data_IF_087310991856
#
_entry.id   IF_087310991856
#
_cell.length_a   1.000
_cell.length_b   1.000
_cell.length_c   1.000
_cell.angle_alpha   90.00
_cell.angle_beta   90.00
_cell.angle_gamma   90.00
#
_symmetry.space_group_name_H-M   'P 1'
#
loop_
_entity.id
_entity.type
_entity.pdbx_description
1 polymer ?
#
# COMPACT_ATOMS: atom_id res chain seq x y z
N UNK A 1 33.03 -5.35 3.24
CA UNK A 1 31.89 -5.94 3.47
C UNK A 1 31.07 -4.31 4.74
N UNK A 2 29.97 -3.86 4.26
CA UNK A 2 29.55 -3.35 5.18
C UNK A 2 28.29 -4.10 5.65
N UNK A 3 28.36 -3.84 6.83
CA UNK A 3 27.16 -5.25 8.01
C UNK A 3 26.78 -3.59 9.11
N UNK A 4 25.60 -3.68 8.76
CA UNK A 4 24.38 -2.82 9.34
C UNK A 4 23.92 -3.83 10.55
N UNK A 5 24.14 -3.60 11.84
CA UNK A 5 23.63 -4.67 12.71
C UNK A 5 22.38 -3.91 13.27
N UNK A 6 22.40 -3.24 13.61
CA UNK A 6 21.04 -2.16 14.25
C UNK A 6 21.13 -0.89 13.45
N UNK A 7 19.99 -0.40 12.69
CA UNK A 7 19.68 0.74 12.38
C UNK A 7 18.27 1.38 13.13
N UNK A 8 18.27 2.65 13.30
CA UNK A 8 17.17 3.31 13.00
C UNK A 8 16.83 4.30 12.20
N UNK A 9 15.21 4.29 11.81
CA UNK A 9 14.55 5.68 10.25
C UNK A 9 13.51 5.78 11.60
N UNK A 10 14.09 7.18 11.86
CA UNK A 10 12.44 7.63 12.16
C UNK A 10 12.52 8.73 11.13
N UNK A 11 11.01 8.68 11.39
CA UNK A 11 10.01 8.81 10.05
C UNK A 11 8.51 10.40 10.89
N UNK A 12 9.39 11.51 11.34
CA UNK A 12 8.32 12.10 11.75
C UNK A 12 8.32 11.26 13.39
N UNK A 13 7.25 11.44 14.07
CA UNK A 13 6.68 10.74 15.03
C UNK A 13 6.89 9.22 15.32
N UNK A 14 6.79 8.62 13.90
CA UNK A 14 7.00 7.16 13.90
C UNK A 14 8.62 6.97 13.93
N UNK A 15 9.08 4.92 13.94
CA UNK A 15 10.23 5.29 13.39
C UNK A 15 10.41 3.41 13.16
N UNK A 16 11.22 2.83 12.30
CA UNK A 16 11.12 1.76 11.80
C UNK A 16 12.89 0.99 12.42
N UNK A 17 13.11 -0.25 13.54
CA UNK A 17 14.23 -0.62 13.43
C UNK A 17 14.64 -1.62 12.84
N UNK A 18 15.94 -1.44 12.19
CA UNK A 18 16.33 -2.72 11.10
C UNK A 18 17.17 -3.41 12.20
N UNK A 19 17.32 -4.34 11.82
CA UNK A 19 18.54 -5.84 12.60
C UNK A 19 18.40 -7.09 11.48
N UNK A 20 19.50 -6.59 11.11
CA UNK A 20 20.45 -7.56 10.31
C UNK A 20 21.86 -7.12 9.47
N UNK A 21 22.09 -7.72 8.34
CA UNK A 21 23.40 -7.79 7.65
C UNK A 21 22.49 -7.22 6.13
N UNK A 22 23.68 -6.17 5.86
CA UNK A 22 23.58 -5.50 4.44
C UNK A 22 25.32 -6.21 4.06
N UNK A 23 25.08 -7.08 2.79
CA UNK A 23 26.35 -7.45 2.57
C UNK A 23 26.87 -6.93 0.93
N UNK A 24 27.85 -6.54 0.76
CA UNK A 24 28.49 -6.41 -0.79
C UNK A 24 29.61 -7.24 -1.16
N UNK A 25 29.59 -8.65 -1.12
CA UNK A 25 30.29 -9.61 -1.33
C UNK A 25 31.20 -9.89 -2.65
N UNK A 26 31.79 -8.84 -3.52
CA UNK A 26 32.09 -8.25 -4.96
C UNK A 26 31.23 -7.22 -5.67
N UNK A 27 30.31 -7.42 -6.57
CA UNK A 27 29.34 -6.77 -7.64
C UNK A 27 27.82 -7.01 -7.47
N UNK A 28 27.61 -7.73 -6.42
CA UNK A 28 26.36 -7.63 -5.71
C UNK A 28 25.68 -7.14 -4.36
N UNK A 29 24.55 -7.54 -4.01
CA UNK A 29 24.21 -7.33 -2.64
C UNK A 29 23.39 -8.25 -2.00
N UNK A 30 23.69 -8.56 -0.97
CA UNK A 30 22.81 -9.28 0.10
C UNK A 30 22.50 -8.55 1.05
N UNK A 31 20.97 -8.81 1.37
CA UNK A 31 20.47 -8.23 2.61
C UNK A 31 19.71 -9.73 3.52
N UNK A 32 19.60 -9.73 4.71
CA UNK A 32 18.90 -10.53 5.28
C UNK A 32 18.92 -9.65 6.62
N UNK A 33 17.89 -9.72 7.00
CA UNK A 33 17.23 -9.18 8.25
C UNK A 33 15.80 -8.42 8.12
N UNK A 34 15.56 -7.68 9.08
CA UNK A 34 13.97 -7.38 9.78
C UNK A 34 13.78 -6.14 10.01
N UNK A 35 13.33 -5.72 9.36
CA UNK A 35 12.48 -4.57 10.00
C UNK A 35 11.38 -4.36 10.68
N UNK A 36 11.63 -3.47 11.92
CA UNK A 36 10.16 -4.07 12.72
C UNK A 36 9.52 -2.35 12.85
N UNK A 37 8.44 -1.78 12.99
CA UNK A 37 7.44 -1.11 13.51
C UNK A 37 7.07 -1.34 15.20
N UNK A 38 7.77 -0.77 15.64
CA UNK A 38 7.16 -0.79 17.43
C UNK A 38 5.62 -0.38 17.36
N UNK A 39 4.81 -0.83 18.75
CA UNK A 39 3.59 -0.34 19.27
C UNK A 39 3.67 0.97 19.07
N UNK A 40 3.25 1.49 17.48
CA UNK A 40 3.38 3.18 17.21
C UNK A 40 1.78 3.65 17.11
N UNK A 41 1.36 4.75 17.99
CA UNK A 41 0.00 5.34 17.36
C UNK A 41 -0.18 5.64 16.00
N UNK A 42 -1.46 4.87 15.69
CA UNK A 42 -1.97 4.95 14.22
C UNK A 42 -1.92 6.79 13.54
N UNK A 43 -2.00 7.62 14.26
CA UNK A 43 -1.72 8.48 14.01
C UNK A 43 -0.67 9.21 13.37
N UNK A 44 0.02 8.67 14.67
CA UNK A 44 1.68 8.93 14.31
C UNK A 44 2.24 8.15 12.62
N UNK A 45 1.65 6.91 13.06
CA UNK A 45 2.68 6.02 11.58
C UNK A 45 1.73 6.82 10.07
N UNK A 46 0.49 7.28 10.30
CA UNK A 46 0.14 7.70 8.64
C UNK A 46 1.17 8.98 8.95
N UNK A 47 0.77 9.51 9.54
CA UNK A 47 1.60 11.03 9.43
C UNK A 47 3.31 10.95 9.38
N UNK A 48 3.55 10.10 9.33
CA UNK A 48 4.52 9.35 8.74
C UNK A 48 5.73 9.55 7.25
N UNK A 49 3.87 9.53 6.94
CA UNK A 49 4.30 9.63 5.12
C UNK A 49 3.98 11.10 5.02
N UNK A 50 4.87 11.93 4.45
CA UNK A 50 5.18 13.22 3.68
C UNK A 50 3.49 13.22 3.28
N UNK A 51 3.07 14.84 3.95
CA UNK A 51 2.09 15.05 3.39
C UNK A 51 2.00 15.12 1.48
N UNK A 52 2.45 15.28 1.01
CA UNK A 52 2.51 15.53 -0.25
C UNK A 52 1.96 14.18 -0.83
N UNK A 53 2.04 13.49 -0.52
CA UNK A 53 2.55 11.57 -0.56
C UNK A 53 0.74 11.49 -0.15
N UNK A 54 0.47 11.47 0.84
CA UNK A 54 -1.14 11.85 1.51
C UNK A 54 -2.09 12.19 0.73
N UNK A 55 -1.37 13.44 0.18
CA UNK A 55 -2.83 14.14 -0.30
C UNK A 55 -3.59 14.42 0.62
N UNK A 56 -4.75 14.51 -0.03
CA UNK A 56 -6.04 14.68 0.62
C UNK A 56 -6.46 13.83 2.18
N UNK A 57 -5.91 12.91 2.11
CA UNK A 57 -5.60 11.58 3.52
C UNK A 57 -5.10 12.53 4.23
N UNK A 58 -3.93 13.26 4.20
CA UNK A 58 -3.29 14.37 4.97
C UNK A 58 -4.43 14.43 5.89
N UNK A 59 -5.74 14.77 5.74
CA UNK A 59 -6.88 14.97 6.99
C UNK A 59 -7.34 14.06 7.78
N UNK A 60 -6.87 12.88 7.30
CA UNK A 60 -6.74 11.56 8.06
C UNK A 60 -6.40 12.03 9.68
N UNK A 61 -7.07 11.04 10.94
CA UNK A 61 -7.24 10.97 11.94
C UNK A 61 -7.60 9.23 11.91
N UNK A 62 -6.59 8.43 13.15
CA UNK A 62 -6.96 7.67 13.74
C UNK A 62 -6.70 7.55 15.30
N UNK A 63 -7.29 6.52 15.27
CA UNK A 63 -7.03 6.16 17.12
C UNK A 63 -6.77 4.85 17.37
N UNK A 64 -5.57 4.47 18.31
CA UNK A 64 -4.94 2.86 18.37
C UNK A 64 -3.63 2.89 18.00
N UNK A 65 -3.32 1.33 18.04
CA UNK A 65 -2.11 1.18 17.75
C UNK A 65 -1.77 0.20 16.81
N UNK A 66 -0.65 0.82 15.60
CA UNK A 66 -0.03 -0.04 14.87
C UNK A 66 1.13 -0.76 15.20
N UNK A 67 1.44 -1.84 15.21
CA UNK A 67 2.70 -2.77 15.17
C UNK A 67 3.17 -3.41 13.89
N UNK A 68 4.50 -3.94 13.41
CA UNK A 68 4.74 -4.80 12.31
C UNK A 68 6.29 -5.28 11.96
N UNK A 69 6.03 -6.16 12.00
CA UNK A 69 7.52 -6.61 11.44
C UNK A 69 7.54 -7.33 9.65
N UNK A 70 8.58 -6.47 9.17
CA UNK A 70 8.71 -7.53 8.13
C UNK A 70 10.36 -7.90 7.78
N UNK A 71 10.31 -9.50 7.37
CA UNK A 71 11.37 -10.00 7.56
C UNK A 71 12.05 -10.05 5.60
N UNK A 72 13.22 -9.27 5.30
CA UNK A 72 13.77 -9.49 4.46
C UNK A 72 14.90 -10.60 3.96
N UNK A 73 15.17 -10.74 3.05
CA UNK A 73 15.85 -12.15 2.39
C UNK A 73 15.96 -11.43 1.03
N UNK A 74 17.24 -10.78 0.45
CA UNK A 74 17.11 -10.70 -1.02
C UNK A 74 18.82 -11.17 -1.53
N UNK A 75 19.14 -11.68 -2.43
CA UNK A 75 20.80 -11.72 -3.35
C UNK A 75 20.05 -10.88 -4.72
N UNK A 76 21.00 -10.16 -4.71
CA UNK A 76 20.63 -9.18 -6.13
C UNK A 76 20.97 -9.95 -7.42
N UNK A 77 22.03 -11.38 -7.45
CA UNK A 77 22.05 -12.21 -8.64
C UNK A 77 20.43 -13.15 -8.49
N UNK A 78 19.55 -13.18 -7.39
CA UNK A 78 18.45 -14.32 -7.35
C UNK A 78 17.36 -13.98 -6.77
N UNK A 79 17.33 -12.47 -7.76
CA UNK A 79 16.55 -11.72 -7.36
C UNK A 79 14.76 -12.79 -7.28
N UNK A 80 14.67 -13.73 -8.06
CA UNK A 80 13.07 -14.33 -7.85
C UNK A 80 12.76 -14.98 -6.69
N UNK A 81 14.49 -15.26 -5.67
CA UNK A 81 14.67 -16.03 -4.62
C UNK A 81 13.86 -15.36 -3.53
N UNK A 82 13.96 -13.56 -3.56
CA UNK A 82 13.28 -12.74 -2.53
C UNK A 82 12.43 -12.98 -1.77
N UNK A 83 12.49 -13.31 -0.20
CA UNK A 83 11.38 -13.49 0.46
C UNK A 83 11.27 -12.26 1.29
N UNK A 84 10.16 -11.47 1.11
CA UNK A 84 9.22 -10.70 2.00
C UNK A 84 8.10 -11.51 3.06
N UNK A 85 8.59 -11.64 4.09
CA UNK A 85 7.53 -12.13 5.11
C UNK A 85 7.30 -10.94 6.06
N UNK A 86 5.84 -10.85 6.26
CA UNK A 86 4.87 -9.68 6.72
C UNK A 86 4.20 -10.42 8.35
N UNK A 87 4.27 -9.36 8.92
CA UNK A 87 3.18 -9.65 10.02
C UNK A 87 2.99 -8.31 10.57
N UNK A 88 1.67 -7.97 10.90
CA UNK A 88 0.97 -6.50 11.10
C UNK A 88 0.18 -6.77 12.46
N UNK A 89 0.25 -6.36 13.56
CA UNK A 89 -0.79 -6.14 14.41
C UNK A 89 -2.00 -4.54 13.95
N UNK A 90 -2.86 -4.47 13.63
CA UNK A 90 -3.59 -3.44 13.05
C UNK A 90 -4.78 -3.37 14.14
N UNK A 91 -4.56 -2.40 15.21
CA UNK A 91 -5.44 -1.68 15.98
C UNK A 91 -6.46 -0.76 15.72
N UNK A 92 -5.89 -0.25 14.78
CA UNK A 92 -6.46 1.23 14.08
C UNK A 92 -7.92 1.19 14.30
N UNK A 93 -8.34 3.04 14.34
CA UNK A 93 -9.54 2.70 14.42
C UNK A 93 -9.97 4.51 13.60
N UNK A 94 -10.67 4.60 13.03
CA UNK A 94 -11.17 5.93 11.89
C UNK A 94 -11.23 6.63 13.04
N UNK A 95 -11.28 7.96 13.39
CA UNK A 95 -11.68 8.90 14.06
C UNK A 95 -12.16 10.13 13.12
N UNK A 96 -11.80 10.49 12.38
CA UNK A 96 -12.43 11.70 10.77
C UNK A 96 -11.49 11.41 10.15
N UNK A 97 -12.83 11.16 8.94
CA UNK A 97 -12.35 10.14 7.60
C UNK A 97 -12.76 11.87 6.80
N UNK A 98 -11.55 12.83 5.60
CA UNK A 98 -11.92 13.46 5.04
C UNK A 98 -12.64 12.77 3.84
N UNK A 99 -13.34 14.09 3.23
CA UNK A 99 -14.36 13.62 2.29
C UNK A 99 -13.82 12.61 1.02
N UNK A 100 -12.52 12.83 0.58
CA UNK A 100 -11.68 11.96 -0.50
C UNK A 100 -12.32 10.59 -0.61
N UNK A 101 -11.76 10.36 1.14
CA UNK A 101 -11.74 8.91 1.54
C UNK A 101 -12.70 8.56 2.11
N UNK A 102 -14.10 9.29 2.01
CA UNK A 102 -15.43 8.36 2.80
C UNK A 102 -16.04 7.99 1.73
N UNK A 103 -16.21 6.81 1.91
CA UNK A 103 -16.69 5.74 0.97
C UNK A 103 -18.41 5.86 0.87
N UNK A 104 -18.81 6.63 2.02
CA UNK A 104 -20.52 6.93 2.08
C UNK A 104 -20.62 7.66 0.86
N UNK A 105 -19.80 8.71 0.14
CA UNK A 105 -20.22 9.21 -0.94
C UNK A 105 -20.58 8.82 -2.12
N UNK A 106 -20.44 7.32 -2.26
CA UNK A 106 -20.98 6.43 -3.18
C UNK A 106 -22.67 5.84 -2.91
N UNK A 107 -22.79 6.55 -1.91
CA UNK A 107 -24.30 5.97 -1.55
C UNK A 107 -25.10 6.60 -2.45
N UNK A 108 -24.98 7.55 -2.70
CA UNK A 108 -25.85 9.12 -3.61
C UNK A 108 -25.25 9.20 -5.22
N UNK A 109 -25.80 9.95 -5.42
CA UNK A 109 -24.89 10.85 -6.84
C UNK A 109 -23.40 11.12 -6.29
N UNK A 110 -22.95 11.01 -7.22
CA UNK A 110 -21.35 11.65 -6.56
C UNK A 110 -20.78 12.26 -8.43
N UNK A 111 -19.92 13.19 -8.17
CA UNK A 111 -19.65 13.88 -9.49
C UNK A 111 -17.53 12.86 -9.16
N UNK A 112 -17.65 12.33 -10.62
CA UNK A 112 -16.41 11.12 -10.64
C UNK A 112 -15.44 12.23 -11.53
N UNK A 113 -14.54 12.68 -11.17
CA UNK A 113 -13.21 13.20 -12.38
C UNK A 113 -12.36 12.14 -13.08
N UNK A 114 -12.41 12.04 -14.10
CA UNK A 114 -11.87 10.71 -14.96
C UNK A 114 -10.81 12.15 -15.60
N UNK A 115 -9.41 11.46 -15.71
CA UNK A 115 -7.82 11.80 -16.07
C UNK A 115 -7.80 11.04 -17.61
N UNK A 116 -8.07 11.97 -18.63
CA UNK A 116 -7.79 11.63 -20.09
C UNK A 116 -6.34 11.80 -20.30
N UNK A 117 -6.16 10.38 -21.74
CA UNK A 117 -5.05 11.09 -21.43
C UNK A 117 -3.49 11.68 -22.49
N UNK A 118 -4.78 12.81 -22.92
CA UNK A 118 -4.13 13.83 -23.44
C UNK A 118 -4.00 15.12 -22.01
N UNK A 119 -4.34 14.59 -20.49
CA UNK A 119 -4.20 14.95 -19.52
C UNK A 119 -5.00 16.69 -19.78
N UNK A 120 -6.22 16.26 -19.71
CA UNK A 120 -7.66 16.97 -19.45
C UNK A 120 -8.84 16.25 -18.77
N UNK A 121 -9.19 17.28 -17.60
CA UNK A 121 -10.19 15.91 -16.38
C UNK A 121 -11.65 16.21 -17.25
N UNK A 122 -12.39 15.05 -17.28
CA UNK A 122 -13.91 15.21 -17.87
C UNK A 122 -14.34 15.01 -16.36
N UNK A 123 -14.82 15.69 -15.91
CA UNK A 123 -16.29 15.61 -14.78
C UNK A 123 -17.78 14.80 -15.28
N UNK A 124 -18.01 13.84 -14.37
CA UNK A 124 -19.14 13.06 -15.04
C UNK A 124 -20.03 13.11 -13.64
N UNK A 125 -21.52 13.35 -13.48
CA UNK A 125 -22.37 13.07 -12.13
C UNK A 125 -22.55 11.44 -12.46
N UNK A 126 -22.23 10.84 -11.33
CA UNK A 126 -22.74 9.05 -12.00
C UNK A 126 -22.94 8.72 -10.00
N UNK A 127 -23.46 7.59 -9.56
CA UNK A 127 -23.89 7.01 -8.39
C UNK A 127 -25.61 6.43 -8.73
N UNK A 128 -26.21 6.30 -7.01
CA UNK A 128 -27.20 5.50 -7.30
C UNK A 128 -27.95 6.68 -7.69
N UNK A 129 -29.15 6.20 -8.70
CA UNK A 129 -29.93 7.59 -9.12
C UNK A 129 -29.31 7.95 -10.44
N UNK A 130 -28.67 8.11 -10.81
CA UNK A 130 -28.07 8.70 -12.06
C UNK A 130 -28.63 7.93 -13.20
N UNK A 131 -28.31 8.83 -14.42
CA UNK A 131 -28.78 7.84 -15.81
C UNK A 131 -27.51 6.71 -16.55
N UNK A 132 -26.67 7.06 -16.08
CA UNK A 132 -25.04 5.90 -16.22
C UNK A 132 -25.18 5.51 -15.15
N UNK A 133 -25.77 4.91 -14.44
CA UNK A 133 -25.47 4.06 -12.83
C UNK A 133 -26.09 2.86 -13.41
N UNK A 134 -25.51 2.05 -13.09
CA UNK A 134 -26.50 0.55 -12.97
C UNK A 134 -25.83 0.13 -11.20
N UNK A 135 -26.89 -1.23 -10.73
CA UNK A 135 -26.14 -1.32 -9.89
C UNK A 135 -26.01 -3.09 -9.46
N UNK A 136 -25.08 -3.07 -8.64
CA UNK A 136 -24.14 -4.42 -8.57
C UNK A 136 -25.32 -5.66 -9.30
N UNK A 137 -25.79 -5.80 -8.60
CA UNK A 137 -27.04 -7.12 -9.15
C UNK A 137 -27.83 -6.96 -10.88
N UNK A 138 -27.84 -6.06 -11.36
CA UNK A 138 -28.16 -5.57 -12.94
C UNK A 138 -26.37 -5.99 -13.47
N UNK A 139 -25.55 -5.86 -13.04
CA UNK A 139 -24.60 -6.19 -13.92
C UNK A 139 -24.10 -7.54 -13.88
N UNK A 140 -23.95 -8.19 -15.60
CA UNK A 140 -23.98 -9.68 -15.23
C UNK A 140 -22.58 -10.45 -14.24
N UNK A 141 -22.60 -11.37 -13.57
CA UNK A 141 -21.91 -12.02 -12.79
C UNK A 141 -20.66 -12.36 -13.31
N UNK A 142 -20.54 -12.26 -14.66
CA UNK A 142 -19.53 -12.96 -15.30
C UNK A 142 -18.57 -11.78 -15.92
N UNK A 143 -19.35 -10.58 -15.84
CA UNK A 143 -18.37 -9.20 -16.10
C UNK A 143 -17.54 -8.76 -14.53
N UNK A 144 -18.70 -9.26 -13.81
CA UNK A 144 -18.40 -8.75 -12.01
C UNK A 144 -16.73 -10.02 -12.32
N UNK A 145 -16.92 -10.76 -12.16
CA UNK A 145 -15.63 -11.75 -12.15
C UNK A 145 -14.63 -11.71 -13.12
N UNK A 146 -14.74 -10.91 -14.16
CA UNK A 146 -13.84 -10.60 -15.24
C UNK A 146 -12.86 -9.33 -14.85
N UNK A 147 -13.90 -8.61 -14.21
CA UNK A 147 -13.46 -7.31 -13.80
C UNK A 147 -12.56 -7.30 -12.43
N UNK A 148 -12.55 -8.13 -11.47
CA UNK A 148 -12.05 -8.41 -10.34
C UNK A 148 -10.90 -9.23 -10.81
N UNK A 149 -10.67 -10.19 -11.60
CA UNK A 149 -9.85 -10.78 -11.72
C UNK A 149 -8.93 -10.83 -12.98
N UNK A 150 -8.73 -9.27 -13.57
CA UNK A 150 -8.22 -8.11 -14.24
C UNK A 150 -7.49 -7.61 -13.05
N UNK A 151 -7.94 -7.08 -12.26
CA UNK A 151 -7.78 -5.99 -11.20
C UNK A 151 -6.81 -6.72 -10.22
N UNK A 152 -7.48 -7.27 -9.48
CA UNK A 152 -6.82 -8.03 -8.54
C UNK A 152 -7.69 -9.45 -8.34
N UNK A 153 -6.81 -10.24 -9.04
CA UNK A 153 -7.20 -11.51 -9.22
C UNK A 153 -7.11 -12.60 -7.63
N UNK A 154 -6.35 -12.23 -6.86
CA UNK A 154 -6.38 -12.18 -5.23
C UNK A 154 -7.57 -11.39 -4.22
N UNK A 155 -8.26 -10.65 -4.82
CA UNK A 155 -8.93 -9.74 -4.44
C UNK A 155 -9.97 -10.21 -2.73
N UNK A 156 -10.27 -11.55 -2.89
CA UNK A 156 -10.93 -12.16 -2.02
C UNK A 156 -10.40 -13.12 -1.08
N UNK A 157 -8.85 -12.81 -1.08
CA UNK A 157 -8.11 -13.61 -0.49
C UNK A 157 -6.97 -13.03 0.65
N UNK A 158 -7.00 -11.92 0.54
CA UNK A 158 -6.57 -10.77 1.40
C UNK A 158 -7.54 -9.64 1.56
N UNK A 159 -6.55 -8.69 2.91
CA UNK A 159 -7.98 -7.65 3.16
C UNK A 159 -7.19 -6.37 3.29
N UNK A 160 -6.63 -5.80 1.78
CA UNK A 160 -5.83 -4.73 1.29
C UNK A 160 -4.94 -4.92 1.48
N UNK A 161 -3.66 -5.99 1.98
CA UNK A 161 -2.18 -5.84 1.79
C UNK A 161 -1.91 -7.53 1.50
N UNK A 162 -1.41 -7.52 0.26
CA UNK A 162 -0.97 -8.61 -0.71
C UNK A 162 0.40 -8.88 -0.85
N UNK A 163 1.15 -9.40 0.22
CA UNK A 163 2.46 -9.61 0.64
C UNK A 163 3.29 -9.95 -0.88
N UNK A 164 2.67 -11.29 -1.72
CA UNK A 164 3.83 -11.09 -2.85
C UNK A 164 3.23 -10.57 -3.45
N UNK A 165 2.49 -9.64 -3.88
CA UNK A 165 2.58 -8.68 -5.17
C UNK A 165 3.50 -7.31 -4.55
N UNK A 166 3.62 -7.28 -3.66
CA UNK A 166 4.51 -6.39 -3.03
C UNK A 166 6.04 -6.62 -3.14
N UNK A 167 6.13 -8.13 -2.85
CA UNK A 167 7.51 -8.94 -3.31
C UNK A 167 7.63 -8.71 -4.67
N UNK A 168 6.83 -9.07 -5.72
CA UNK A 168 6.83 -9.20 -6.68
C UNK A 168 7.23 -7.61 -7.40
N UNK A 169 6.44 -6.61 -7.27
CA UNK A 169 6.70 -5.63 -7.45
C UNK A 169 8.20 -5.04 -7.22
N UNK A 170 8.56 -5.36 -6.04
CA UNK A 170 9.87 -5.08 -5.87
C UNK A 170 11.05 -5.39 -6.80
N UNK A 171 11.11 -7.04 -6.67
CA UNK A 171 11.34 -7.91 -7.95
C UNK A 171 11.68 -7.45 -9.34
N UNK A 172 10.37 -7.01 -9.75
CA UNK A 172 10.18 -6.22 -11.33
C UNK A 172 11.06 -4.78 -11.29
N UNK A 173 11.20 -4.48 -9.68
CA UNK A 173 11.43 -2.73 -10.33
C UNK A 173 13.08 -2.69 -10.08
N UNK A 174 13.33 -3.73 -9.11
CA UNK A 174 14.95 -4.33 -9.06
C UNK A 174 15.65 -4.68 -10.62
N UNK A 175 14.65 -5.68 -11.04
CA UNK A 175 15.37 -6.03 -12.58
C UNK A 175 16.05 -4.81 -13.67
N UNK A 176 14.43 -4.28 -13.57
CA UNK A 176 14.49 -3.04 -14.44
C UNK A 176 15.00 -1.78 -14.17
N UNK A 177 16.05 -1.52 -12.83
CA UNK A 177 16.44 -0.73 -12.54
C UNK A 177 15.65 0.43 -12.12
N UNK A 178 14.13 0.56 -11.67
CA UNK A 178 13.50 1.34 -11.18
C UNK A 178 13.37 1.74 -10.26
N UNK A 179 13.45 2.38 -9.84
CA UNK A 179 13.38 3.05 -7.74
C UNK A 179 12.56 3.88 -7.67
#
# INVERSE_FOLDING_TARGET
RLELRIARIELGDAHIDWTGTVERPSDHYRVDGTLSLPPTPCDAAVHAIPSDVLGPLSALRLAGVLSGRMQVRLDSRELERTVLDFAVEDGCQFVAVPPAADVNRFAGPFTHQALEPDGTVFEMETGPGTGNWVSLMAISPLLQEAVVSHEDAAFYRHHGFAPWAIRDALVRNLEEGRY
#
